data_IF_698297528798
#
_entry.id   IF_698297528798
#
_cell.length_a   1.000
_cell.length_b   1.000
_cell.length_c   1.000
_cell.angle_alpha   90.00
_cell.angle_beta   90.00
_cell.angle_gamma   90.00
#
_symmetry.space_group_name_H-M   'P 1'
#
loop_
_entity.id
_entity.type
_entity.pdbx_description
1 polymer ?
#
# COMPACT_ATOMS: atom_id res chain seq x y z
N UNK A 1 -22.00 17.00 -6.94
CA UNK A 1 -23.32 16.01 -6.94
C UNK A 1 -22.31 15.09 -5.99
N UNK A 2 -23.14 14.91 -4.73
CA UNK A 2 -22.63 14.46 -3.21
C UNK A 2 -22.75 12.82 -3.37
N UNK A 3 -21.19 12.00 -3.93
CA UNK A 3 -21.06 10.64 -3.82
C UNK A 3 -21.16 10.21 -2.86
N UNK A 4 -22.85 9.65 -2.58
CA UNK A 4 -22.84 8.74 -1.14
C UNK A 4 -22.36 7.66 -0.62
N UNK A 5 -21.37 8.25 0.65
CA UNK A 5 -20.79 7.48 1.08
C UNK A 5 -21.47 5.63 1.33
N UNK A 6 -20.43 4.75 0.91
CA UNK A 6 -21.77 3.29 1.45
C UNK A 6 -22.35 3.16 3.08
N UNK A 7 -23.32 3.30 3.21
CA UNK A 7 -23.95 3.13 4.28
C UNK A 7 -24.52 1.85 4.25
N UNK A 8 -23.97 1.22 5.16
CA UNK A 8 -24.13 -0.15 5.21
C UNK A 8 -25.35 -0.54 5.89
N UNK A 9 -26.33 -0.90 5.99
CA UNK A 9 -27.76 -1.08 6.54
C UNK A 9 -27.34 -2.01 7.84
N UNK A 10 -26.67 -1.78 8.81
CA UNK A 10 -26.63 -1.83 10.33
C UNK A 10 -27.75 -2.90 11.01
N UNK A 11 -27.72 -4.08 10.28
CA UNK A 11 -28.13 -5.19 11.17
C UNK A 11 -27.22 -5.85 11.90
N UNK A 12 -26.92 -5.24 12.78
CA UNK A 12 -25.91 -5.93 14.15
C UNK A 12 -26.30 -7.50 14.51
N UNK A 13 -25.63 -8.09 13.47
CA UNK A 13 -24.67 -9.57 13.93
C UNK A 13 -23.25 -9.52 13.96
N UNK A 14 -22.66 -10.34 15.06
CA UNK A 14 -21.13 -10.16 15.23
C UNK A 14 -20.61 -10.59 13.62
N UNK A 15 -20.02 -9.66 12.93
CA UNK A 15 -19.26 -10.55 11.76
C UNK A 15 -18.40 -11.21 12.14
N UNK A 16 -18.07 -12.77 11.98
CA UNK A 16 -16.94 -13.40 12.58
C UNK A 16 -15.97 -12.63 11.36
N UNK A 17 -14.80 -11.75 12.17
CA UNK A 17 -14.00 -11.17 10.67
C UNK A 17 -13.28 -12.56 10.19
N UNK A 18 -13.06 -12.75 8.71
CA UNK A 18 -12.37 -13.74 7.80
C UNK A 18 -13.17 -14.79 7.68
N UNK A 19 -14.82 -14.65 8.01
CA UNK A 19 -15.60 -15.75 7.12
C UNK A 19 -16.38 -15.41 5.86
N UNK A 20 -16.30 -16.61 4.98
CA UNK A 20 -17.20 -16.12 3.83
C UNK A 20 -18.80 -16.00 4.48
N UNK A 21 -19.13 -14.50 3.51
CA UNK A 21 -20.47 -14.92 3.55
C UNK A 21 -21.27 -16.08 3.26
N UNK A 22 -22.82 -15.64 4.27
CA UNK A 22 -24.05 -16.37 4.38
C UNK A 22 -24.92 -15.98 4.04
N UNK A 23 -24.83 -14.54 3.81
CA UNK A 23 -26.20 -13.79 3.04
C UNK A 23 -25.97 -13.50 1.77
N UNK A 24 -26.71 -13.06 0.88
CA UNK A 24 -26.66 -11.90 -0.23
C UNK A 24 -25.89 -10.61 0.48
N UNK A 25 -25.25 -10.25 -0.27
CA UNK A 25 -24.55 -8.74 -0.13
C UNK A 25 -24.85 -8.23 -1.62
N UNK A 26 -24.57 -7.07 -2.41
CA UNK A 26 -24.69 -5.88 -3.47
C UNK A 26 -24.22 -4.73 -3.01
N UNK A 27 -23.22 -4.17 -4.08
CA UNK A 27 -22.37 -3.11 -4.45
C UNK A 27 -23.21 -2.21 -4.90
N UNK A 28 -23.10 -0.90 -4.11
CA UNK A 28 -24.24 0.32 -4.74
C UNK A 28 -25.69 0.40 -4.55
N UNK A 29 -26.47 1.22 -4.42
CA UNK A 29 -27.44 1.18 -3.92
C UNK A 29 -28.30 0.96 -3.09
N UNK A 30 -29.34 0.83 -2.56
CA UNK A 30 -29.97 0.02 -0.89
C UNK A 30 -30.54 -0.93 -0.73
N UNK A 31 -30.46 -1.64 -1.90
CA UNK A 31 -31.10 -3.21 -1.68
C UNK A 31 -30.89 -4.23 -3.34
N UNK A 32 -30.90 -5.39 -3.43
CA UNK A 32 -30.31 -5.75 -4.37
C UNK A 32 -31.00 -5.69 -5.85
N UNK A 33 -32.67 -4.96 -5.78
CA UNK A 33 -33.27 -5.09 -7.07
C UNK A 33 -33.07 -2.97 -7.35
N UNK A 34 -32.19 -2.48 -6.52
CA UNK A 34 -31.61 -1.14 -7.06
C UNK A 34 -29.68 -1.27 -7.54
N UNK A 35 -29.21 -1.88 -6.83
CA UNK A 35 -27.36 -2.34 -6.76
C UNK A 35 -27.14 -2.18 -8.08
N UNK A 36 -25.76 -1.65 -8.41
CA UNK A 36 -24.89 -1.82 -9.56
C UNK A 36 -24.51 -3.20 -9.57
N UNK A 37 -24.45 -3.83 -8.60
CA UNK A 37 -23.71 -5.08 -8.87
C UNK A 37 -24.45 -5.88 -7.67
N UNK A 38 -25.00 -7.30 -8.11
CA UNK A 38 -25.59 -8.49 -7.24
C UNK A 38 -24.43 -9.41 -7.40
N UNK A 39 -23.51 -9.79 -6.40
CA UNK A 39 -22.33 -11.05 -6.69
C UNK A 39 -23.01 -12.25 -6.74
N UNK A 40 -22.26 -13.26 -6.68
CA UNK A 40 -22.94 -14.54 -6.88
C UNK A 40 -23.85 -15.25 -5.53
N UNK A 41 -25.02 -15.96 -5.42
CA UNK A 41 -25.50 -16.59 -4.39
C UNK A 41 -24.55 -16.99 -2.99
N UNK A 42 -24.75 -16.79 -1.82
CA UNK A 42 -23.35 -16.96 -1.09
C UNK A 42 -23.62 -18.63 -1.11
N UNK A 43 -24.35 -19.59 -1.68
CA UNK A 43 -24.08 -21.29 -1.24
C UNK A 43 -22.54 -21.19 -3.03
N UNK A 44 -22.76 -20.54 -3.64
CA UNK A 44 -21.83 -20.69 -4.74
C UNK A 44 -20.60 -20.26 -4.09
N UNK A 45 -20.26 -19.19 -2.90
CA UNK A 45 -18.82 -18.36 -3.04
C UNK A 45 -18.16 -19.60 -2.69
N UNK A 46 -18.31 -20.51 -1.80
CA UNK A 46 -17.18 -21.67 -1.75
C UNK A 46 -16.49 -21.81 -3.25
N UNK A 47 -17.21 -23.02 -3.94
CA UNK A 47 -17.07 -23.55 -4.92
C UNK A 47 -16.23 -22.34 -5.53
N UNK A 48 -16.83 -21.06 -6.00
CA UNK A 48 -16.23 -20.33 -7.12
C UNK A 48 -14.45 -20.02 -6.64
N UNK A 49 -14.44 -19.82 -5.36
CA UNK A 49 -13.20 -19.50 -4.74
C UNK A 49 -12.22 -21.04 -5.15
N UNK A 50 -12.94 -22.15 -4.44
CA UNK A 50 -11.90 -22.91 -5.48
C UNK A 50 -11.88 -23.46 -6.74
N UNK A 51 -12.15 -22.79 -7.80
CA UNK A 51 -12.15 -22.41 -9.04
C UNK A 51 -11.32 -21.29 -9.55
N UNK A 52 -11.09 -20.46 -8.27
CA UNK A 52 -10.31 -19.30 -8.67
C UNK A 52 -9.07 -19.91 -8.41
N UNK A 53 -9.11 -20.10 -7.46
CA UNK A 53 -7.67 -20.40 -6.57
C UNK A 53 -7.37 -21.59 -7.11
N UNK A 54 -8.09 -23.31 -8.13
CA UNK A 54 -7.22 -23.72 -8.55
C UNK A 54 -6.50 -23.19 -10.04
N UNK A 55 -7.08 -21.83 -10.98
CA UNK A 55 -6.94 -21.28 -11.55
C UNK A 55 -5.05 -20.50 -11.49
N UNK A 56 -5.24 -19.93 -9.77
CA UNK A 56 -4.15 -19.28 -9.32
C UNK A 56 -3.00 -20.58 -9.15
N UNK A 57 -3.23 -21.64 -9.01
CA UNK A 57 -2.35 -22.75 -8.93
C UNK A 57 -1.89 -23.16 -10.33
N UNK A 58 -2.86 -23.13 -10.99
CA UNK A 58 -2.69 -24.63 -12.45
C UNK A 58 -1.58 -23.57 -13.45
N UNK A 59 -0.31 -24.18 -13.55
CA UNK A 59 0.65 -24.11 -14.94
C UNK A 59 -0.17 -23.73 -15.99
N UNK A 60 -0.24 -22.55 -16.83
CA UNK A 60 -0.78 -21.60 -17.61
C UNK A 60 0.39 -20.63 -18.50
N UNK A 61 1.28 -21.52 -19.16
CA UNK A 61 2.05 -20.57 -19.96
C UNK A 61 2.41 -20.04 -20.77
N UNK A 62 0.64 -19.89 -21.19
CA UNK A 62 -0.07 -19.58 -22.20
C UNK A 62 -0.26 -17.98 -22.23
N UNK A 63 -0.27 -17.46 -21.05
CA UNK A 63 -0.81 -16.28 -20.61
C UNK A 63 0.38 -15.67 -19.45
N UNK A 64 0.54 -14.26 -20.06
CA UNK A 64 1.43 -13.51 -19.13
C UNK A 64 1.10 -13.61 -18.13
N UNK A 65 1.79 -13.25 -16.86
CA UNK A 65 1.21 -13.26 -15.53
C UNK A 65 0.56 -12.24 -14.66
N UNK A 66 1.19 -10.62 -15.59
CA UNK A 66 0.57 -9.92 -15.18
C UNK A 66 -1.06 -9.76 -15.53
N UNK A 67 -1.24 -10.04 -16.86
CA UNK A 67 -2.33 -10.71 -17.07
C UNK A 67 -3.27 -11.99 -15.92
N UNK A 68 -2.68 -12.44 -15.62
CA UNK A 68 -3.10 -13.28 -15.17
C UNK A 68 -3.89 -12.92 -13.77
N UNK A 69 -2.74 -12.07 -12.96
CA UNK A 69 -3.13 -11.27 -11.55
C UNK A 69 -4.26 -10.50 -12.07
N UNK A 70 -4.19 -9.54 -13.15
CA UNK A 70 -5.56 -8.88 -13.93
C UNK A 70 -7.07 -9.98 -13.29
N UNK A 71 -7.19 -10.80 -14.47
CA UNK A 71 -8.05 -11.71 -14.32
C UNK A 71 -8.26 -12.36 -13.18
N UNK A 72 -7.49 -12.65 -12.18
CA UNK A 72 -7.82 -13.31 -10.83
C UNK A 72 -8.62 -12.19 -9.82
N UNK A 73 -7.89 -10.98 -9.81
CA UNK A 73 -8.21 -9.83 -9.22
C UNK A 73 -9.91 -9.28 -9.88
N UNK A 74 -10.03 -9.20 -10.90
CA UNK A 74 -11.24 -9.06 -11.54
C UNK A 74 -12.50 -10.13 -11.17
N UNK A 75 -11.70 -11.76 -11.17
CA UNK A 75 -12.59 -12.26 -10.96
C UNK A 75 -12.88 -12.76 -9.01
N UNK A 76 -11.95 -11.94 -7.95
CA UNK A 76 -12.12 -12.05 -7.08
C UNK A 76 -13.39 -11.00 -6.28
N UNK A 77 -13.21 -9.78 -7.12
CA UNK A 77 -14.16 -8.79 -6.96
C UNK A 77 -15.20 -9.35 -7.15
N UNK A 78 -15.63 -10.01 -8.46
CA UNK A 78 -17.22 -10.39 -8.60
C UNK A 78 -17.36 -11.43 -8.58
N UNK A 79 -16.67 -12.33 -7.61
CA UNK A 79 -17.68 -13.82 -6.36
C UNK A 79 -17.95 -13.00 -5.09
N UNK A 80 -16.71 -11.02 -5.10
CA UNK A 80 -17.51 -10.73 -3.94
C UNK A 80 -17.51 -11.25 -2.24
N UNK A 81 -16.50 -12.38 -1.92
CA UNK A 81 -16.74 -13.43 -0.34
C UNK A 81 -17.37 -12.79 0.38
N UNK A 82 -16.75 -11.69 0.93
CA UNK A 82 -17.00 -11.55 2.40
C UNK A 82 -18.10 -10.08 2.28
N UNK A 83 -18.90 -10.16 3.45
CA UNK A 83 -19.43 -9.25 3.87
C UNK A 83 -19.10 -7.39 3.24
N UNK A 84 -17.59 -7.49 4.39
CA UNK A 84 -16.94 -5.95 4.28
C UNK A 84 -15.68 -6.36 3.45
N UNK A 85 -14.92 -5.18 3.17
CA UNK A 85 -13.37 -5.91 3.19
C UNK A 85 -12.97 -6.45 1.76
N UNK A 86 -13.57 -6.40 0.72
CA UNK A 86 -13.89 -7.43 -0.08
C UNK A 86 -12.69 -6.31 -1.32
N UNK A 87 -13.04 -5.24 -1.22
CA UNK A 87 -11.74 -4.55 -2.19
C UNK A 87 -10.22 -4.24 -2.02
N UNK A 88 -10.60 -3.93 -0.36
CA UNK A 88 -9.02 -3.77 0.32
C UNK A 88 -7.87 -5.55 0.33
N UNK A 89 -9.09 -6.97 0.31
CA UNK A 89 -8.83 -7.91 0.51
C UNK A 89 -8.23 -8.59 -1.29
N UNK A 90 -8.91 -8.11 -2.01
CA UNK A 90 -8.31 -8.03 -3.47
C UNK A 90 -7.15 -7.46 -4.02
N UNK A 91 -6.72 -5.80 -3.26
CA UNK A 91 -5.85 -5.27 -3.34
C UNK A 91 -4.63 -6.00 -2.92
N UNK A 92 -4.94 -6.34 -1.73
CA UNK A 92 -3.35 -7.40 -1.33
C UNK A 92 -3.51 -8.51 -2.31
N UNK A 93 -4.28 -9.37 -2.60
CA UNK A 93 -3.85 -10.47 -3.28
C UNK A 93 -3.26 -10.41 -4.67
N UNK A 94 -3.34 -8.84 -5.04
CA UNK A 94 -2.42 -8.27 -6.48
C UNK A 94 -1.03 -8.49 -5.77
N UNK A 95 -0.79 -7.91 -4.62
CA UNK A 95 0.22 -7.85 -4.33
C UNK A 95 1.31 -9.14 -3.90
N UNK A 96 0.60 -9.86 -2.98
CA UNK A 96 0.80 -11.05 -2.80
C UNK A 96 1.02 -12.50 -3.97
N UNK A 97 0.32 -12.08 -5.07
CA UNK A 97 0.85 -12.55 -6.45
C UNK A 97 1.68 -12.06 -7.02
N UNK A 98 2.18 -10.98 -6.84
CA UNK A 98 3.27 -10.42 -7.38
C UNK A 98 4.34 -10.67 -6.80
N UNK A 99 4.62 -10.68 -5.47
CA UNK A 99 5.47 -11.59 -4.94
C UNK A 99 5.95 -13.14 -5.40
N UNK A 100 4.64 -13.80 -4.56
CA UNK A 100 4.59 -14.90 -4.84
C UNK A 100 4.74 -15.20 -6.05
N UNK A 101 4.89 -14.86 -7.20
CA UNK A 101 5.21 -15.35 -8.43
C UNK A 101 6.86 -14.95 -9.32
N UNK A 102 7.24 -13.67 -8.39
CA UNK A 102 8.49 -13.23 -8.71
C UNK A 102 8.69 -12.12 -9.15
N UNK A 103 7.51 -11.78 -9.98
CA UNK A 103 7.51 -9.90 -10.61
C UNK A 103 8.02 -9.15 -9.77
N UNK A 104 7.72 -9.20 -8.25
CA UNK A 104 8.54 -8.13 -7.42
C UNK A 104 9.33 -8.86 -6.20
N UNK A 105 10.34 -8.51 -5.49
CA UNK A 105 11.01 -9.03 -4.71
C UNK A 105 10.46 -8.38 -3.00
N UNK A 106 10.01 -7.28 -3.34
CA UNK A 106 9.96 -6.33 -2.26
C UNK A 106 8.52 -5.59 -2.66
N UNK A 107 7.24 -5.51 -1.77
CA UNK A 107 6.05 -5.12 -2.00
C UNK A 107 5.95 -3.52 -2.35
N UNK A 108 7.38 -2.97 -2.90
CA UNK A 108 7.45 -1.37 -3.38
C UNK A 108 6.39 -0.90 -4.29
N UNK A 109 5.15 -1.01 -5.20
CA UNK A 109 4.76 -0.83 -6.23
C UNK A 109 3.35 -0.67 -4.85
N UNK A 110 2.89 0.67 -5.43
CA UNK A 110 1.20 0.89 -4.54
C UNK A 110 0.57 0.84 -5.99
N UNK A 111 0.75 -0.18 -6.56
CA UNK A 111 -1.10 -0.24 -7.23
C UNK A 111 -2.38 0.37 -6.91
N UNK A 112 -2.58 0.37 -5.72
CA UNK A 112 -3.90 0.05 -4.69
C UNK A 112 -4.30 1.96 -4.83
N UNK A 113 -3.01 3.04 -5.13
CA UNK A 113 -3.18 4.23 -5.12
C UNK A 113 -3.24 4.88 -6.45
N UNK A 114 -3.14 3.74 -7.44
CA UNK A 114 -3.17 4.13 -8.97
C UNK A 114 -5.01 3.91 -8.96
N UNK A 115 -5.43 2.54 -8.40
CA UNK A 115 -6.61 2.20 -8.69
C UNK A 115 -7.51 3.23 -8.11
N UNK A 116 -7.25 3.61 -6.64
CA UNK A 116 -7.74 4.81 -5.85
C UNK A 116 -8.01 6.01 -6.78
N UNK A 117 -6.87 6.18 -7.20
CA UNK A 117 -6.54 7.85 -8.11
C UNK A 117 -7.93 7.84 -9.13
N UNK A 118 -7.90 6.35 -9.92
CA UNK A 118 -8.81 6.62 -10.95
C UNK A 118 -10.28 5.26 -10.61
N UNK A 119 -10.98 5.41 -9.67
CA UNK A 119 -11.62 4.70 -9.36
C UNK A 119 -12.94 4.89 -9.93
N UNK A 120 -13.17 6.16 -10.49
CA UNK A 120 -14.04 5.70 -11.82
C UNK A 120 -14.46 4.86 -12.91
N UNK A 121 -13.10 4.90 -12.99
CA UNK A 121 -12.71 3.91 -14.41
C UNK A 121 -12.65 2.90 -13.82
N UNK A 122 -11.73 2.28 -13.27
CA UNK A 122 -11.75 1.24 -12.09
C UNK A 122 -13.05 0.32 -11.90
N UNK A 123 -14.38 0.59 -11.56
CA UNK A 123 -15.60 0.43 -11.52
C UNK A 123 -16.20 0.27 -12.80
N UNK A 124 -16.01 1.00 -13.98
CA UNK A 124 -16.73 0.94 -15.28
C UNK A 124 -16.03 -0.17 -15.76
N UNK A 125 -14.58 -0.81 -15.79
CA UNK A 125 -14.38 -1.67 -16.42
C UNK A 125 -14.82 -3.05 -15.31
N UNK A 126 -14.95 -3.00 -14.07
CA UNK A 126 -15.32 -4.77 -13.27
C UNK A 126 -16.68 -4.38 -14.22
N UNK A 127 -17.67 -3.07 -14.24
CA UNK A 127 -18.64 -3.50 -14.48
C UNK A 127 -19.13 -4.42 -15.99
N UNK A 128 -18.02 -3.51 -17.13
CA UNK A 128 -17.65 -4.20 -18.45
C UNK A 128 -17.41 -5.39 -18.74
N UNK A 129 -16.82 -6.05 -17.90
CA UNK A 129 -16.28 -7.49 -17.50
C UNK A 129 -17.68 -7.91 -17.34
N UNK A 130 -18.30 -7.69 -16.44
CA UNK A 130 -19.74 -8.36 -16.01
C UNK A 130 -20.90 -8.43 -17.12
N UNK A 131 -20.94 -7.54 -17.64
CA UNK A 131 -22.11 -6.99 -18.71
C UNK A 131 -21.75 -7.30 -20.09
N UNK A 132 -20.62 -6.74 -20.80
CA UNK A 132 -20.26 -6.84 -22.13
C UNK A 132 -18.88 -8.38 -22.39
N UNK A 133 -18.63 -8.79 -21.31
CA UNK A 133 -17.34 -10.02 -21.30
C UNK A 133 -16.49 -9.36 -21.87
N UNK A 134 -15.55 -7.71 -22.23
CA UNK A 134 -14.70 -6.91 -22.61
C UNK A 134 -13.96 -7.51 -21.52
N UNK A 135 -12.61 -8.40 -21.58
CA UNK A 135 -11.65 -8.89 -20.90
C UNK A 135 -10.09 -7.20 -21.24
N UNK A 136 -10.36 -7.69 -22.34
CA UNK A 136 -9.77 -6.57 -22.73
C UNK A 136 -9.05 -5.44 -22.68
N UNK A 137 -10.23 -4.70 -22.15
CA UNK A 137 -10.51 -3.38 -21.68
C UNK A 137 -9.70 -3.34 -20.28
N UNK A 138 -10.42 -4.15 -19.74
CA UNK A 138 -9.43 -4.30 -18.24
C UNK A 138 -8.64 -5.15 -18.19
N UNK A 139 -7.74 -5.63 -18.82
CA UNK A 139 -6.52 -5.70 -18.90
C UNK A 139 -5.62 -5.09 -18.52
N UNK A 140 -6.21 -4.02 -20.62
CA UNK A 140 -5.67 -2.85 -20.42
C UNK A 140 -5.10 -1.79 -19.58
N UNK A 141 -6.18 -1.40 -19.03
CA UNK A 141 -6.30 -0.91 -17.89
C UNK A 141 -5.56 -0.94 -16.58
N UNK A 142 -5.90 -2.43 -16.16
CA UNK A 142 -4.96 -2.89 -15.52
C UNK A 142 -3.47 -3.04 -15.18
N UNK A 143 -3.02 -2.84 -16.73
CA UNK A 143 -1.80 -3.06 -17.11
C UNK A 143 -0.90 -1.51 -17.22
N UNK A 144 -1.75 -0.64 -17.34
CA UNK A 144 -1.68 0.67 -17.67
C UNK A 144 -1.06 0.99 -16.08
N UNK A 145 -2.52 0.60 -14.81
CA UNK A 145 -2.22 0.64 -13.69
C UNK A 145 -0.76 0.59 -12.99
N UNK A 146 -0.55 -0.77 -13.91
CA UNK A 146 0.80 -1.54 -13.28
C UNK A 146 2.31 -0.59 -13.68
N UNK A 147 2.21 -0.28 -14.73
CA UNK A 147 3.19 0.72 -15.59
C UNK A 147 2.95 2.04 -14.72
N UNK A 148 2.35 2.66 -14.55
CA UNK A 148 2.28 3.73 -13.76
C UNK A 148 2.60 3.52 -12.57
N UNK A 149 2.09 2.13 -11.69
CA UNK A 149 2.58 2.59 -10.22
C UNK A 149 4.03 1.93 -10.21
N UNK A 150 4.77 1.12 -11.28
CA UNK A 150 5.76 0.78 -11.44
C UNK A 150 7.00 2.31 -11.40
N UNK A 151 6.43 3.17 -12.43
CA UNK A 151 6.73 4.39 -12.49
C UNK A 151 7.33 5.34 -11.23
N UNK A 152 6.20 5.32 -10.52
CA UNK A 152 6.24 5.95 -9.45
C UNK A 152 7.11 5.20 -8.70
N UNK A 153 7.01 4.38 -8.12
CA UNK A 153 8.13 3.60 -7.60
C UNK A 153 9.33 3.77 -7.61
N UNK A 154 10.00 3.32 -9.32
CA UNK A 154 11.35 4.19 -9.71
C UNK A 154 11.12 5.50 -8.91
N UNK A 155 10.37 6.37 -9.49
CA UNK A 155 10.86 7.63 -9.13
C UNK A 155 11.45 8.08 -7.68
N UNK A 156 10.21 7.68 -6.86
CA UNK A 156 10.28 7.62 -5.21
C UNK A 156 11.59 6.80 -4.73
N UNK A 157 12.17 5.57 -5.28
CA UNK A 157 13.85 5.36 -4.51
C UNK A 157 14.55 6.15 -5.02
N UNK A 158 15.10 6.26 -6.15
CA UNK A 158 15.61 7.40 -7.40
C UNK A 158 15.59 8.87 -6.30
N UNK A 159 14.38 9.40 -5.86
CA UNK A 159 14.61 10.50 -5.07
C UNK A 159 15.12 10.64 -3.92
N UNK A 160 14.52 9.42 -3.23
CA UNK A 160 15.13 8.98 -1.53
C UNK A 160 16.76 8.58 -1.81
N UNK A 161 16.86 7.57 -2.66
CA UNK A 161 18.18 7.66 -2.92
C UNK A 161 19.57 8.90 -3.23
N UNK A 162 18.89 9.88 -3.94
CA UNK A 162 19.62 11.01 -4.24
C UNK A 162 18.99 11.79 -2.52
N UNK A 163 18.39 11.67 -1.80
CA UNK A 163 18.37 12.58 -0.90
C UNK A 163 19.43 11.80 0.50
N UNK A 164 19.16 10.99 0.55
CA UNK A 164 20.32 10.19 1.68
C UNK A 164 21.67 10.53 1.15
N UNK A 165 21.73 10.41 -0.18
CA UNK A 165 23.30 10.46 -0.70
C UNK A 165 23.79 11.85 -0.51
N UNK A 166 22.89 13.06 -0.68
CA UNK A 166 23.31 14.61 -0.39
C UNK A 166 23.49 14.58 1.24
N UNK A 167 22.60 14.67 1.83
CA UNK A 167 22.82 14.47 3.52
C UNK A 167 23.84 13.73 4.16
N UNK A 168 24.41 12.50 3.49
CA UNK A 168 25.41 12.21 3.82
C UNK A 168 26.68 12.73 3.28
N UNK A 169 26.64 13.36 2.19
CA UNK A 169 27.74 14.39 1.67
C UNK A 169 27.83 16.13 2.68
N UNK A 170 27.10 16.20 2.87
CA UNK A 170 26.51 17.28 4.00
C UNK A 170 27.43 17.37 5.27
N UNK A 171 26.71 15.69 5.65
CA UNK A 171 27.56 14.96 7.13
C UNK A 171 28.89 15.21 7.04
N UNK A 172 29.52 14.18 6.03
CA UNK A 172 30.83 14.09 5.97
C UNK A 172 31.26 15.54 5.95
N UNK A 173 31.10 16.18 5.18
CA UNK A 173 31.56 17.90 5.19
C UNK A 173 31.59 18.52 6.13
N UNK A 174 30.71 18.37 7.23
CA UNK A 174 30.35 19.23 8.53
C UNK A 174 31.63 19.14 9.52
N UNK A 175 32.46 19.40 9.84
CA UNK A 175 34.02 19.69 10.61
C UNK A 175 33.73 18.96 11.94
N UNK A 176 32.27 18.96 12.84
CA UNK A 176 32.08 18.65 13.64
C UNK A 176 31.55 17.36 13.57
N UNK A 177 30.72 17.27 12.72
CA UNK A 177 30.64 15.85 12.74
C UNK A 177 31.20 14.50 13.01
N UNK A 178 30.40 14.05 14.69
CA UNK A 178 31.74 12.76 15.14
C UNK A 178 31.17 11.19 14.95
N UNK A 179 31.65 10.09 15.37
CA UNK A 179 31.21 8.54 14.91
C UNK A 179 29.81 8.79 15.34
N UNK A 180 29.08 8.92 16.15
CA UNK A 180 27.75 8.92 16.92
C UNK A 180 26.72 9.83 15.62
N UNK A 181 26.92 10.81 14.98
CA UNK A 181 26.22 11.73 14.06
C UNK A 181 26.24 10.36 12.78
N UNK A 182 27.51 10.20 12.37
CA UNK A 182 27.16 9.00 10.79
C UNK A 182 26.46 8.04 11.43
N UNK A 183 26.42 7.51 12.47
CA UNK A 183 25.92 5.92 13.21
C UNK A 183 24.47 6.28 13.25
N UNK A 184 23.89 7.62 13.87
CA UNK A 184 22.80 7.85 13.81
C UNK A 184 21.97 8.03 12.52
N UNK A 185 23.10 8.82 11.66
CA UNK A 185 22.26 9.14 10.02
C UNK A 185 22.24 7.50 9.54
N UNK A 186 22.50 6.76 9.48
CA UNK A 186 22.41 5.22 8.91
C UNK A 186 21.40 5.20 9.09
N UNK A 187 20.57 5.22 10.49
CA UNK A 187 19.83 4.51 11.11
C UNK A 187 18.49 5.17 10.91
N UNK A 188 18.71 6.68 10.22
CA UNK A 188 17.27 7.09 10.12
C UNK A 188 16.07 6.90 9.17
N UNK A 189 16.58 5.95 7.96
CA UNK A 189 15.76 5.20 7.50
C UNK A 189 15.03 4.59 8.32
N UNK A 190 15.41 3.70 8.92
CA UNK A 190 14.63 2.55 10.34
C UNK A 190 13.51 3.27 11.08
N UNK A 191 14.23 4.22 11.41
CA UNK A 191 13.48 5.86 12.51
C UNK A 191 13.85 6.65 11.89
N UNK A 192 13.06 7.24 11.27
CA UNK A 192 12.99 8.30 10.41
C UNK A 192 11.94 9.20 11.38
N UNK A 193 11.49 9.38 12.43
CA UNK A 193 10.57 9.50 13.91
C UNK A 193 11.36 9.22 14.80
N UNK A 194 11.84 10.32 15.75
CA UNK A 194 12.52 9.52 17.50
C UNK A 194 12.91 10.39 18.25
N UNK A 195 12.73 10.22 19.30
CA UNK A 195 13.03 11.21 20.43
C UNK A 195 14.77 10.95 20.93
N UNK A 196 15.56 11.95 21.35
CA UNK A 196 16.47 11.67 21.72
C UNK A 196 16.91 10.63 22.37
N UNK A 197 15.85 9.65 23.33
CA UNK A 197 16.51 8.84 24.11
C UNK A 197 16.20 7.05 23.38
N UNK A 198 15.34 7.32 21.74
CA UNK A 198 15.49 6.38 21.07
C UNK A 198 17.06 6.23 20.24
N UNK A 199 17.64 7.60 19.77
CA UNK A 199 18.74 7.60 19.58
C UNK A 199 19.81 7.32 20.50
N UNK A 200 19.80 7.20 21.90
CA UNK A 200 20.66 6.74 22.78
C UNK A 200 20.39 4.90 23.01
N UNK A 201 19.83 4.75 23.12
CA UNK A 201 19.21 3.39 23.05
C UNK A 201 19.51 2.54 21.57
N UNK A 202 19.56 3.01 20.36
CA UNK A 202 20.00 2.77 18.88
C UNK A 202 21.64 2.67 19.08
N UNK A 203 22.15 3.80 19.41
CA UNK A 203 23.71 3.95 19.31
C UNK A 203 24.81 3.42 20.32
N UNK A 204 23.40 2.43 21.31
CA UNK A 204 24.40 2.10 22.45
C UNK A 204 25.34 3.09 23.62
N UNK A 205 25.05 4.14 23.87
CA UNK A 205 25.52 5.43 24.42
C UNK A 205 25.01 6.12 25.20
N UNK A 206 25.70 7.43 25.46
CA UNK A 206 25.14 8.10 26.47
C UNK A 206 24.30 9.11 26.56
N UNK A 207 23.39 9.74 26.93
CA UNK A 207 22.48 11.16 26.69
C UNK A 207 22.84 11.59 26.07
N UNK A 208 24.07 12.72 26.70
CA UNK A 208 24.87 13.85 26.40
C UNK A 208 25.48 13.19 24.52
N UNK A 209 26.40 12.15 24.63
CA UNK A 209 26.35 12.01 23.06
C UNK A 209 25.51 11.69 21.88
N UNK A 210 24.03 11.39 22.61
CA UNK A 210 23.08 11.30 21.39
C UNK A 210 22.51 12.57 21.25
N UNK A 211 21.97 13.29 22.22
CA UNK A 211 22.02 14.24 21.86
C UNK A 211 22.71 15.24 21.27
N UNK A 212 24.05 15.61 21.16
CA UNK A 212 25.07 15.58 20.23
C UNK A 212 25.14 15.51 18.91
N UNK A 213 24.72 14.00 18.97
CA UNK A 213 24.80 13.72 17.34
C UNK A 213 23.07 14.08 16.86
N UNK A 214 22.00 14.08 17.65
CA UNK A 214 20.61 14.57 17.09
C UNK A 214 21.00 16.07 16.90
N UNK A 215 21.54 16.93 17.51
CA UNK A 215 21.95 18.80 17.07
C UNK A 215 22.60 18.69 16.18
N UNK A 216 23.56 17.87 15.49
CA UNK A 216 24.54 17.87 14.69
C UNK A 216 23.53 17.68 13.63
N UNK A 217 22.79 16.87 13.38
CA UNK A 217 21.86 16.47 12.23
C UNK A 217 21.18 17.69 12.03
N UNK A 218 20.36 18.13 13.61
CA UNK A 218 19.43 19.11 13.15
C UNK A 218 19.99 20.39 12.38
N UNK A 219 21.16 20.68 12.95
CA UNK A 219 22.01 22.19 12.61
C UNK A 219 22.31 22.13 11.10
N UNK A 220 22.32 20.53 10.73
CA UNK A 220 22.57 20.20 8.83
C UNK A 220 20.82 20.52 8.29
N UNK A 221 19.78 20.38 9.34
CA UNK A 221 18.80 20.69 8.54
C UNK A 221 18.68 18.99 7.91
N UNK A 222 19.08 18.18 8.49
CA UNK A 222 18.70 16.52 7.93
C UNK A 222 17.35 16.20 8.87
N UNK A 223 17.27 16.74 10.43
CA UNK A 223 16.12 16.41 11.01
C UNK A 223 15.80 18.04 11.63
N UNK A 224 14.15 18.17 11.79
CA UNK A 224 14.08 18.62 12.55
C UNK A 224 12.94 18.37 13.61
N UNK A 225 13.01 19.10 15.03
CA UNK A 225 12.18 19.06 15.68
C UNK A 225 10.80 19.35 15.67
N UNK A 226 9.93 18.62 16.07
CA UNK A 226 8.57 18.36 15.30
C UNK A 226 7.08 18.65 16.39
N UNK A 227 7.68 18.74 17.75
CA UNK A 227 6.52 18.77 18.84
C UNK A 227 6.76 20.34 20.02
N UNK A 228 7.79 21.28 19.27
CA UNK A 228 7.39 22.57 20.02
C UNK A 228 7.57 22.50 21.24
N UNK A 229 8.13 20.98 22.40
CA UNK A 229 8.61 21.03 23.22
C UNK A 229 9.69 21.17 23.90
N UNK A 230 9.83 21.39 25.44
CA UNK A 230 10.90 22.09 26.32
C UNK A 230 11.72 20.51 26.56
N UNK A 231 10.77 19.33 26.46
CA UNK A 231 11.30 18.26 27.10
C UNK A 231 10.93 17.11 26.09
N UNK A 232 11.45 15.39 26.26
CA UNK A 232 10.67 14.57 25.41
C UNK A 232 10.75 15.16 23.86
N UNK A 233 11.59 16.19 23.23
CA UNK A 233 11.46 16.38 21.86
C UNK A 233 11.62 15.38 21.29
N UNK A 234 10.46 15.21 19.76
CA UNK A 234 10.64 14.39 18.70
C UNK A 234 10.98 14.73 17.49
N UNK A 235 12.15 14.33 16.71
CA UNK A 235 12.91 14.84 15.59
C UNK A 235 12.28 13.56 14.62
N UNK A 236 12.24 14.44 13.60
CA UNK A 236 11.56 13.95 11.97
C UNK A 236 12.54 13.75 10.68
N UNK A 237 12.31 12.96 10.15
CA UNK A 237 13.67 13.13 8.89
C UNK A 237 12.76 13.43 7.93
N UNK A 238 12.12 14.48 7.91
CA UNK A 238 10.73 14.93 7.45
C UNK A 238 10.71 15.22 5.63
N UNK A 239 12.15 15.77 5.20
CA UNK A 239 12.08 14.98 3.95
C UNK A 239 12.35 13.67 3.37
N UNK A 240 12.59 13.02 3.98
CA UNK A 240 12.47 11.40 3.21
C UNK A 240 10.93 10.40 4.13
N UNK A 241 10.47 11.25 5.14
CA UNK A 241 9.28 10.58 5.34
C UNK A 241 7.90 11.53 3.91
N UNK A 242 8.25 12.56 3.70
CA UNK A 242 7.43 12.73 2.37
C UNK A 242 7.86 12.63 0.85
N UNK A 243 8.74 11.85 0.94
CA UNK A 243 8.82 10.61 -0.43
C UNK A 243 8.39 9.32 -0.07
N UNK A 244 8.48 8.88 0.97
CA UNK A 244 8.01 7.46 1.30
C UNK A 244 6.56 7.77 1.06
N UNK A 245 5.81 9.06 1.35
CA UNK A 245 4.39 9.21 1.16
C UNK A 245 3.61 10.13 0.10
N UNK A 246 4.43 10.26 -0.92
CA UNK A 246 3.41 10.97 -2.17
C UNK A 246 3.17 9.20 -3.07
#
# INVERSE_FOLDING_TARGET
MRIASCSTARTARASNRGELRRSQNWIGGTRPGNAVFVPPPPDHVADLLADLERFIHSPSPELPLLVRIALVHAQFETIHPFLDGNGRIGRLLIAALLENWGLLREPLMYLSGYLKQHQMEYYRQLSIIRTEGNWESWVSFFLEGVASAAAEAERSIIAIASLVAEDRRRLLAAPKAGPASYRLFEMLPMMPRFMVEHARQALDTTFPTASAAVKMLEELSIVAEVTGQKTNRNYSYAAYIELLTR
#
